data_IF_654597778272
#
_entry.id   IF_654597778272
#
_cell.length_a   1.000
_cell.length_b   1.000
_cell.length_c   1.000
_cell.angle_alpha   90.00
_cell.angle_beta   90.00
_cell.angle_gamma   90.00
#
_symmetry.space_group_name_H-M   'P 1'
#
loop_
_entity.id
_entity.type
_entity.pdbx_description
1 polymer ?
#
# COMPACT_ATOMS: atom_id res chain seq x y z
N UNK A 1 5.41 79.94 -19.27
CA UNK A 1 4.91 79.37 -17.83
C UNK A 1 4.00 77.84 -17.94
N UNK A 2 4.04 76.71 -17.83
CA UNK A 2 5.31 76.58 -16.53
C UNK A 2 5.54 74.86 -17.20
N UNK A 3 7.41 74.75 -17.39
CA UNK A 3 7.32 73.33 -17.29
C UNK A 3 7.29 72.91 -16.05
N UNK A 4 6.74 71.51 -15.65
CA UNK A 4 6.76 71.07 -14.48
C UNK A 4 8.13 70.01 -14.06
N UNK A 5 8.61 70.11 -12.94
CA UNK A 5 9.66 69.16 -12.65
C UNK A 5 9.40 67.51 -12.77
N UNK A 6 10.38 66.76 -12.45
CA UNK A 6 10.25 65.62 -12.28
C UNK A 6 10.01 64.95 -10.90
N UNK A 7 8.75 64.27 -10.77
CA UNK A 7 8.35 63.34 -9.25
C UNK A 7 8.71 62.29 -9.50
N UNK A 8 9.76 61.91 -8.35
CA UNK A 8 10.17 60.71 -8.35
C UNK A 8 8.74 59.63 -7.54
N UNK A 9 8.83 58.61 -8.19
CA UNK A 9 7.43 57.90 -7.41
C UNK A 9 8.12 56.63 -6.58
N UNK A 10 8.14 56.97 -4.73
CA UNK A 10 8.27 56.04 -4.06
C UNK A 10 8.22 54.73 -4.48
N UNK A 11 8.87 53.81 -4.28
CA UNK A 11 9.25 52.28 -4.44
C UNK A 11 8.42 51.84 -3.11
N UNK A 12 7.03 51.21 -3.56
CA UNK A 12 6.36 50.53 -2.51
C UNK A 12 7.42 49.32 -1.57
N UNK A 13 7.33 49.44 -0.28
CA UNK A 13 8.31 47.61 0.08
C UNK A 13 7.43 46.37 -0.35
N UNK A 14 8.39 45.74 -0.98
CA UNK A 14 8.12 44.20 -1.37
C UNK A 14 8.31 43.54 0.09
N UNK A 15 6.77 43.47 0.33
CA UNK A 15 6.07 42.33 1.03
C UNK A 15 7.12 41.08 0.99
N UNK A 16 7.91 40.77 2.08
CA UNK A 16 8.28 39.05 1.92
C UNK A 16 7.60 38.04 2.07
N UNK A 17 7.89 37.83 0.83
CA UNK A 17 7.08 36.59 0.22
C UNK A 17 7.68 35.57 1.63
N UNK A 18 6.76 34.62 2.50
CA UNK A 18 6.63 34.06 3.50
C UNK A 18 7.46 32.71 2.31
N UNK A 19 8.65 32.29 3.23
CA UNK A 19 9.30 31.11 2.96
C UNK A 19 8.93 29.96 2.69
N UNK A 20 8.63 29.44 1.99
CA UNK A 20 8.39 27.90 1.29
C UNK A 20 9.27 27.64 2.64
N UNK A 21 8.04 26.57 3.36
CA UNK A 21 8.49 25.90 4.04
C UNK A 21 9.53 24.12 3.14
N UNK A 22 10.28 24.34 3.73
CA UNK A 22 11.45 23.49 2.68
C UNK A 22 10.55 22.18 3.16
N UNK A 23 10.25 21.49 1.91
CA UNK A 23 9.97 20.09 2.54
C UNK A 23 10.63 19.16 3.81
N UNK A 24 9.57 19.55 5.10
CA UNK A 24 10.37 18.65 5.95
C UNK A 24 10.24 17.07 6.08
N UNK A 25 11.82 16.65 5.66
CA UNK A 25 12.09 15.19 5.13
C UNK A 25 11.50 14.71 6.22
N UNK A 26 10.40 13.44 5.75
CA UNK A 26 9.63 12.50 6.71
C UNK A 26 10.11 12.17 8.25
N UNK A 27 10.38 12.86 9.19
CA UNK A 27 11.32 12.48 10.57
C UNK A 27 10.81 11.14 11.17
N UNK A 28 11.45 9.89 10.83
CA UNK A 28 10.77 8.84 11.34
C UNK A 28 10.79 8.80 12.74
N UNK A 29 9.55 8.30 13.32
CA UNK A 29 9.20 8.02 14.47
C UNK A 29 10.16 7.26 15.33
N UNK A 30 11.01 7.84 16.66
CA UNK A 30 11.87 7.06 17.02
C UNK A 30 13.13 7.07 16.27
N UNK A 31 13.66 8.07 15.58
CA UNK A 31 14.40 7.66 14.57
C UNK A 31 14.79 6.22 14.25
N UNK A 32 13.36 5.55 13.77
CA UNK A 32 13.41 4.52 12.79
C UNK A 32 13.80 2.93 13.73
N UNK A 33 13.92 3.56 14.84
CA UNK A 33 14.37 1.81 15.83
C UNK A 33 13.36 1.07 15.39
N UNK A 34 11.83 1.15 15.08
CA UNK A 34 10.69 0.43 15.00
C UNK A 34 10.11 0.10 13.54
N UNK A 35 10.44 1.09 12.83
CA UNK A 35 10.22 1.16 11.29
C UNK A 35 9.44 -0.73 10.81
N UNK A 36 10.05 -1.78 11.54
CA UNK A 36 9.72 -2.66 10.94
C UNK A 36 8.36 -2.95 10.90
N UNK A 37 8.12 -2.38 11.84
CA UNK A 37 6.52 -2.46 12.38
C UNK A 37 5.78 -1.34 12.30
N UNK A 38 6.00 -0.64 11.27
CA UNK A 38 5.15 0.57 10.99
C UNK A 38 4.34 0.13 9.55
N UNK A 39 2.94 0.71 10.20
CA UNK A 39 2.06 0.63 8.56
C UNK A 39 1.59 2.21 8.91
N UNK A 40 1.42 2.08 7.41
CA UNK A 40 0.60 3.33 6.22
C UNK A 40 -1.11 3.31 6.87
N UNK A 41 -1.91 4.64 7.05
CA UNK A 41 -2.70 4.75 7.47
C UNK A 41 -4.13 4.17 5.97
N UNK A 42 -4.60 3.79 5.71
CA UNK A 42 -6.03 3.78 7.18
C UNK A 42 -5.60 2.36 7.61
N UNK A 43 -5.87 2.29 9.03
CA UNK A 43 -5.73 1.46 10.01
C UNK A 43 -7.47 0.89 9.99
N UNK A 44 -8.07 -0.39 10.06
CA UNK A 44 -9.18 -0.50 10.13
C UNK A 44 -9.23 -0.88 11.62
N UNK A 45 -8.46 -1.99 11.92
CA UNK A 45 -8.46 -2.66 12.89
C UNK A 45 -6.78 -2.78 13.56
N UNK A 46 -6.89 -2.19 14.44
CA UNK A 46 -5.42 -2.24 15.51
C UNK A 46 -5.24 -3.80 15.30
N UNK A 47 -4.10 -3.96 15.18
CA UNK A 47 -3.27 -5.40 15.12
C UNK A 47 -2.33 -4.94 16.62
N UNK A 48 -2.07 -6.17 17.36
CA UNK A 48 -1.19 -6.14 18.22
C UNK A 48 0.53 -6.08 17.82
N UNK A 49 0.91 -6.57 16.43
CA UNK A 49 2.11 -6.51 15.88
C UNK A 49 2.27 -5.44 14.99
N UNK A 50 1.47 -4.25 14.65
CA UNK A 50 1.97 -3.14 14.21
C UNK A 50 1.42 -1.86 14.96
N UNK A 51 2.11 -0.56 14.44
CA UNK A 51 2.05 0.72 14.92
C UNK A 51 1.67 1.45 13.68
N UNK A 52 0.84 1.60 13.41
CA UNK A 52 0.43 3.21 12.45
C UNK A 52 1.10 4.34 12.72
N UNK A 53 2.15 4.81 11.05
CA UNK A 53 3.19 5.95 11.14
C UNK A 53 2.39 7.08 12.40
N UNK A 54 1.32 7.71 11.94
CA UNK A 54 0.80 8.44 12.90
C UNK A 54 0.77 8.68 13.78
N UNK A 55 0.66 7.09 14.77
CA UNK A 55 0.54 6.83 15.94
C UNK A 55 2.09 6.87 16.92
N UNK A 56 2.60 6.01 15.53
CA UNK A 56 4.23 6.30 15.79
C UNK A 56 4.74 7.86 16.37
N UNK A 57 4.33 8.81 15.57
CA UNK A 57 4.52 9.98 15.26
C UNK A 57 3.68 10.53 16.26
N UNK A 58 2.51 10.78 16.55
CA UNK A 58 1.96 11.38 17.99
C UNK A 58 2.92 10.58 19.35
N UNK A 59 3.25 9.60 19.61
CA UNK A 59 4.05 8.59 20.59
C UNK A 59 5.25 9.53 20.61
N UNK A 60 6.30 9.46 19.65
CA UNK A 60 7.01 10.13 19.83
C UNK A 60 7.46 11.58 19.87
N UNK A 61 6.26 12.54 19.44
CA UNK A 61 5.92 13.76 19.92
C UNK A 61 5.82 14.08 21.50
N UNK A 62 4.94 13.26 21.82
CA UNK A 62 4.78 13.01 23.18
C UNK A 62 6.13 12.79 23.92
N UNK A 63 6.60 11.91 24.23
CA UNK A 63 7.78 11.33 24.48
C UNK A 63 8.68 12.89 24.47
N UNK A 64 9.01 13.65 23.43
CA UNK A 64 10.05 14.41 23.40
C UNK A 64 9.26 15.64 24.30
N UNK A 65 8.22 15.86 23.62
CA UNK A 65 7.61 17.65 24.38
C UNK A 65 7.33 16.95 25.87
N UNK A 66 6.79 16.12 26.54
CA UNK A 66 5.82 15.59 27.68
C UNK A 66 6.72 14.83 28.53
N UNK A 67 7.28 14.25 27.97
CA UNK A 67 8.18 12.50 28.99
C UNK A 67 9.31 12.91 29.32
N UNK A 68 10.17 13.42 28.14
CA UNK A 68 11.71 13.33 27.92
C UNK A 68 12.42 14.09 27.48
N UNK A 69 11.86 15.89 27.59
CA UNK A 69 12.29 17.02 27.19
C UNK A 69 13.75 17.42 27.49
N UNK A 70 14.44 16.94 28.57
CA UNK A 70 15.66 16.90 29.11
C UNK A 70 16.33 15.86 28.77
N UNK A 71 15.95 15.03 28.24
CA UNK A 71 16.85 14.01 27.62
C UNK A 71 16.89 13.65 25.88
N UNK A 72 16.05 14.11 25.30
CA UNK A 72 16.23 14.21 24.04
C UNK A 72 15.57 15.69 23.71
N UNK A 73 16.43 16.19 22.58
CA UNK A 73 16.28 17.65 22.09
C UNK A 73 15.42 17.71 20.90
N UNK A 74 14.67 18.37 21.22
CA UNK A 74 13.45 18.55 20.46
C UNK A 74 13.82 19.13 18.79
N UNK A 75 14.68 20.30 19.01
CA UNK A 75 15.34 20.78 17.80
C UNK A 75 16.52 20.00 17.35
N UNK A 76 17.42 19.44 18.01
CA UNK A 76 17.94 18.09 17.43
C UNK A 76 17.11 17.17 16.79
N UNK A 77 16.35 17.03 16.97
CA UNK A 77 15.04 15.86 16.22
C UNK A 77 14.67 16.61 15.05
N UNK A 78 14.23 18.03 14.99
CA UNK A 78 13.72 18.79 14.34
C UNK A 78 14.68 19.18 13.15
N UNK A 79 16.16 19.17 13.54
CA UNK A 79 17.41 19.39 12.58
C UNK A 79 17.30 18.20 11.56
N UNK A 80 16.92 17.09 12.52
CA UNK A 80 17.48 15.78 11.63
C UNK A 80 18.76 15.23 11.60
N UNK A 81 19.48 16.11 13.26
CA UNK A 81 20.55 15.57 13.85
C UNK A 81 20.74 14.73 14.76
N UNK A 82 19.84 14.35 15.46
CA UNK A 82 19.57 13.32 16.13
C UNK A 82 18.87 12.04 15.45
N UNK A 83 20.19 10.80 15.47
CA UNK A 83 19.77 9.27 14.76
C UNK A 83 19.37 8.11 15.62
N UNK A 84 18.72 7.26 15.59
CA UNK A 84 18.96 5.72 16.08
C UNK A 84 20.62 5.53 16.99
N UNK A 85 21.53 5.93 16.42
CA UNK A 85 22.71 5.75 17.67
C UNK A 85 22.58 6.47 18.59
N UNK A 86 22.06 7.58 18.88
CA UNK A 86 21.74 8.84 19.81
C UNK A 86 20.94 8.69 20.90
N UNK A 87 19.80 7.88 20.04
CA UNK A 87 18.52 7.57 21.10
C UNK A 87 18.83 5.87 21.39
N UNK A 88 19.84 5.17 21.23
CA UNK A 88 19.78 4.01 21.19
C UNK A 88 20.28 3.50 23.01
N UNK A 89 21.18 4.43 23.61
CA UNK A 89 21.42 4.53 24.88
C UNK A 89 20.71 5.15 25.90
N UNK A 90 19.57 5.74 24.89
CA UNK A 90 18.29 6.96 26.08
C UNK A 90 17.26 5.62 26.10
N UNK A 91 17.18 4.80 25.82
CA UNK A 91 15.92 4.02 25.33
C UNK A 91 15.66 3.61 27.09
N UNK A 92 16.43 2.84 27.68
CA UNK A 92 16.11 2.19 29.22
C UNK A 92 14.99 3.38 29.90
N UNK A 93 15.83 4.40 29.85
CA UNK A 93 15.14 5.65 30.52
C UNK A 93 14.15 6.50 30.39
N UNK A 94 13.77 6.07 28.70
CA UNK A 94 12.91 6.73 28.04
C UNK A 94 11.64 5.44 28.13
N UNK A 95 12.19 4.24 28.02
CA UNK A 95 11.19 3.06 28.22
C UNK A 95 10.38 3.10 29.61
N UNK A 96 11.47 3.55 30.45
CA UNK A 96 10.85 3.60 32.40
C UNK A 96 10.54 4.57 32.88
N UNK A 97 10.31 6.03 31.47
CA UNK A 97 9.47 7.29 31.63
C UNK A 97 8.12 7.02 31.18
N UNK A 98 8.13 5.94 30.24
CA UNK A 98 6.68 5.59 28.97
C UNK A 98 5.45 4.91 30.11
N UNK A 99 6.58 3.89 30.60
CA UNK A 99 5.86 2.68 31.49
C UNK A 99 5.10 4.01 32.79
N UNK A 100 5.66 4.60 33.18
CA UNK A 100 5.14 5.18 34.53
C UNK A 100 4.52 6.02 34.32
N UNK A 101 4.37 6.54 32.95
CA UNK A 101 3.42 7.60 32.40
C UNK A 101 1.88 7.24 32.36
N UNK A 102 1.77 5.49 31.57
CA UNK A 102 1.22 4.55 31.12
C UNK A 102 0.66 4.24 32.60
N UNK A 103 0.97 3.47 33.49
CA UNK A 103 0.63 2.96 34.93
C UNK A 103 -0.02 4.13 35.26
N UNK A 104 0.03 5.35 35.51
CA UNK A 104 -0.32 6.70 35.99
C UNK A 104 -2.10 6.81 35.09
N UNK A 105 -1.74 6.78 33.67
CA UNK A 105 -3.52 6.57 32.86
C UNK A 105 -4.23 5.48 33.81
N UNK A 106 -3.48 4.37 33.89
CA UNK A 106 -4.45 3.40 34.12
C UNK A 106 -4.73 3.63 35.47
N UNK A 107 -4.64 4.38 36.45
CA UNK A 107 -5.03 4.65 37.15
C UNK A 107 -5.56 5.48 37.80
N UNK A 108 -6.08 6.58 36.59
CA UNK A 108 -6.17 7.97 36.65
C UNK A 108 -6.57 8.33 35.34
N UNK A 109 -8.54 8.55 35.84
CA UNK A 109 -9.21 9.05 34.29
C UNK A 109 -8.58 10.21 34.24
N UNK A 110 -8.52 11.28 34.71
CA UNK A 110 -7.96 12.78 34.66
C UNK A 110 -6.55 12.72 33.58
N UNK A 111 -5.70 11.88 33.99
CA UNK A 111 -4.25 11.41 33.39
C UNK A 111 -4.99 11.12 31.86
N UNK A 112 -6.04 10.14 31.64
CA UNK A 112 -6.40 9.49 30.71
C UNK A 112 -6.98 10.35 30.31
N UNK A 113 -7.65 11.70 30.24
CA UNK A 113 -7.87 12.79 29.47
C UNK A 113 -6.88 13.46 28.54
N UNK A 114 -5.86 13.80 29.47
CA UNK A 114 -4.33 14.27 29.32
C UNK A 114 -3.82 13.53 28.40
N UNK A 115 -3.90 12.51 28.44
CA UNK A 115 -2.70 12.06 27.60
C UNK A 115 -3.92 11.66 25.59
N UNK A 116 -5.27 11.59 26.15
CA UNK A 116 -6.04 12.18 24.48
C UNK A 116 -5.61 13.06 24.06
N UNK A 117 -5.54 14.26 25.08
CA UNK A 117 -5.60 15.63 24.14
C UNK A 117 -4.00 15.93 23.83
N UNK A 118 -2.99 15.45 24.13
CA UNK A 118 -1.84 15.74 24.45
C UNK A 118 -1.23 14.59 23.08
N UNK A 119 -1.88 13.25 22.80
CA UNK A 119 -1.98 12.25 22.00
C UNK A 119 -2.58 12.79 20.80
N UNK A 120 -3.77 13.46 20.82
CA UNK A 120 -4.59 13.55 19.40
C UNK A 120 -5.39 12.66 18.99
N UNK A 121 -5.27 11.23 19.49
CA UNK A 121 -6.14 10.36 18.74
C UNK A 121 -6.82 9.85 20.17
N UNK A 122 -7.99 8.81 19.63
CA UNK A 122 -9.05 8.26 20.20
C UNK A 122 -8.84 7.10 20.76
N UNK A 123 -7.61 5.99 19.79
CA UNK A 123 -7.38 4.84 20.65
C UNK A 123 -6.23 5.16 21.16
N UNK A 124 -5.43 5.93 22.18
CA UNK A 124 -4.16 6.83 22.16
C UNK A 124 -3.63 5.36 23.45
N UNK A 125 -4.31 5.00 24.43
CA UNK A 125 -3.92 4.60 25.03
C UNK A 125 -3.80 2.95 24.52
N UNK A 126 -4.69 2.17 23.56
CA UNK A 126 -3.97 0.64 22.84
C UNK A 126 -2.55 0.75 21.84
N UNK A 127 -2.81 2.18 21.53
CA UNK A 127 -1.75 2.94 20.42
C UNK A 127 -0.24 2.63 21.35
N UNK A 128 -0.03 3.22 22.37
CA UNK A 128 1.14 3.66 23.18
C UNK A 128 1.65 2.53 24.07
N UNK A 129 0.75 1.64 24.23
CA UNK A 129 1.14 0.19 24.51
C UNK A 129 1.59 -0.74 23.62
N UNK A 130 1.71 -0.82 22.49
CA UNK A 130 2.09 -1.32 21.20
C UNK A 130 3.04 -1.02 20.78
N UNK A 131 3.01 0.47 20.89
CA UNK A 131 4.29 1.17 20.72
C UNK A 131 5.39 0.83 21.66
N UNK A 132 5.21 0.63 23.04
CA UNK A 132 6.13 0.55 24.17
C UNK A 132 6.41 -0.78 23.40
N UNK A 133 5.68 -1.51 23.26
CA UNK A 133 6.05 -3.14 22.75
C UNK A 133 6.87 -3.03 22.02
N UNK A 134 6.78 -2.63 20.94
CA UNK A 134 7.75 -1.90 19.99
C UNK A 134 9.11 -1.84 20.12
N UNK A 135 9.25 -0.47 21.35
CA UNK A 135 10.41 -0.31 21.34
C UNK A 135 11.23 -1.26 22.32
N UNK A 136 10.85 -1.77 23.03
CA UNK A 136 11.35 -3.05 24.00
C UNK A 136 11.59 -4.22 23.45
N UNK A 137 11.03 -4.52 21.70
CA UNK A 137 11.27 -5.44 20.70
C UNK A 137 12.79 -5.18 19.96
N UNK A 138 12.79 -3.46 19.82
CA UNK A 138 13.24 -3.14 18.91
C UNK A 138 14.38 -3.49 18.00
N UNK A 139 15.53 -3.97 19.22
CA UNK A 139 16.59 -4.82 18.50
C UNK A 139 16.72 -6.27 17.78
N UNK A 140 15.31 -6.84 17.68
CA UNK A 140 14.96 -8.13 17.83
C UNK A 140 14.00 -8.00 16.31
N UNK A 141 13.59 -6.18 16.17
CA UNK A 141 12.82 -6.11 14.94
C UNK A 141 13.33 -6.60 13.46
N UNK A 142 14.79 -6.44 13.35
CA UNK A 142 15.52 -6.48 12.10
C UNK A 142 16.07 -7.77 12.11
N UNK A 143 16.08 -8.74 12.79
CA UNK A 143 16.11 -9.88 12.66
C UNK A 143 15.14 -10.46 12.17
N UNK A 144 14.15 -10.28 12.89
CA UNK A 144 12.59 -11.13 11.91
C UNK A 144 12.06 -10.57 10.84
N UNK A 145 12.75 -9.59 10.40
CA UNK A 145 12.72 -8.77 8.68
C UNK A 145 13.95 -9.78 8.40
N UNK A 146 14.88 -10.13 8.99
CA UNK A 146 15.59 -11.26 8.23
C UNK A 146 15.37 -12.49 8.07
N UNK A 147 14.62 -13.23 9.27
CA UNK A 147 14.25 -14.02 9.36
C UNK A 147 13.13 -14.05 8.03
N UNK A 148 11.79 -13.10 7.44
CA UNK A 148 11.11 -13.54 6.50
C UNK A 148 11.70 -13.30 5.67
N UNK A 149 12.74 -12.70 5.32
CA UNK A 149 13.64 -12.92 3.39
C UNK A 149 14.10 -14.34 3.44
N UNK A 150 14.96 -14.93 4.60
CA UNK A 150 15.27 -15.98 4.82
C UNK A 150 14.66 -17.47 4.30
N UNK A 151 13.41 -17.34 4.68
CA UNK A 151 11.98 -17.87 4.29
C UNK A 151 11.74 -17.88 3.07
N UNK A 152 11.89 -17.17 2.25
CA UNK A 152 11.81 -16.89 0.50
C UNK A 152 12.80 -17.66 -0.31
N UNK A 153 14.23 -18.11 0.41
CA UNK A 153 14.91 -19.12 -0.11
C UNK A 153 15.33 -20.34 0.75
N UNK A 154 14.08 -20.75 1.84
CA UNK A 154 14.59 -22.38 1.90
C UNK A 154 13.53 -23.27 1.33
N UNK A 155 14.15 -24.26 0.79
CA UNK A 155 13.20 -25.01 -0.19
C UNK A 155 12.32 -26.41 0.68
N UNK A 156 12.97 -26.03 2.27
CA UNK A 156 12.77 -27.51 3.21
C UNK A 156 11.75 -27.00 3.47
N UNK A 157 10.17 -28.06 3.83
CA UNK A 157 9.19 -27.68 4.82
C UNK A 157 9.77 -27.96 6.21
N UNK A 158 10.85 -28.59 6.27
CA UNK A 158 11.17 -29.58 7.68
C UNK A 158 11.77 -28.28 8.58
N UNK A 159 12.91 -27.73 7.97
CA UNK A 159 13.41 -26.87 8.20
C UNK A 159 12.88 -25.23 8.38
N UNK A 160 12.06 -25.02 7.63
CA UNK A 160 10.92 -23.90 7.78
C UNK A 160 9.88 -24.09 8.77
N UNK A 161 9.53 -25.36 9.06
CA UNK A 161 8.77 -25.30 10.33
C UNK A 161 9.31 -25.22 11.45
N UNK A 162 10.48 -26.04 11.80
CA UNK A 162 11.57 -26.17 12.91
C UNK A 162 11.92 -24.35 12.97
N UNK A 163 12.16 -23.59 11.88
CA UNK A 163 12.52 -22.30 11.97
C UNK A 163 11.28 -21.28 12.54
N UNK A 164 9.92 -21.73 11.98
CA UNK A 164 8.69 -21.08 12.51
C UNK A 164 8.65 -21.34 14.43
N UNK A 165 8.73 -22.54 14.95
CA UNK A 165 9.09 -23.00 15.94
C UNK A 165 9.89 -22.60 16.89
N UNK A 166 10.95 -21.61 16.10
CA UNK A 166 12.05 -21.17 17.39
C UNK A 166 11.45 -19.41 17.49
N UNK A 167 10.47 -19.23 16.61
CA UNK A 167 9.93 -17.77 17.50
C UNK A 167 9.11 -17.92 18.93
N UNK A 168 8.92 -16.81 19.53
CA UNK A 168 8.95 -16.56 21.29
C UNK A 168 6.72 -16.96 21.41
N UNK A 169 6.61 -17.98 20.76
CA UNK A 169 5.70 -18.48 20.72
C UNK A 169 4.32 -18.52 22.51
N UNK A 170 5.13 -18.68 22.89
CA UNK A 170 4.74 -18.61 24.66
C UNK A 170 4.05 -16.52 25.04
N UNK A 171 4.97 -16.08 24.04
CA UNK A 171 5.17 -14.34 24.41
C UNK A 171 4.38 -14.00 23.58
N UNK A 172 2.46 -13.97 23.43
CA UNK A 172 1.76 -13.44 22.33
C UNK A 172 1.98 -11.90 21.49
N UNK A 173 2.13 -11.41 22.13
CA UNK A 173 3.15 -9.96 22.03
C UNK A 173 4.04 -9.87 21.14
N UNK A 174 5.51 -10.19 21.71
CA UNK A 174 6.73 -10.30 21.13
C UNK A 174 6.07 -11.00 19.36
N UNK A 175 5.71 -12.07 19.84
CA UNK A 175 5.21 -13.15 18.68
C UNK A 175 4.57 -12.13 17.34
N UNK A 176 3.62 -11.51 17.91
CA UNK A 176 2.88 -10.73 17.23
C UNK A 176 3.90 -9.12 16.53
N UNK A 177 4.65 -9.27 17.03
CA UNK A 177 5.94 -7.83 16.85
C UNK A 177 6.61 -8.93 15.46
N UNK A 178 7.26 -9.60 15.91
CA UNK A 178 8.34 -10.13 15.07
C UNK A 178 7.57 -10.87 13.75
N UNK A 179 6.21 -11.42 13.91
CA UNK A 179 5.49 -11.95 12.84
C UNK A 179 5.34 -11.05 11.79
N UNK A 180 4.88 -9.85 12.53
CA UNK A 180 4.08 -8.44 11.45
C UNK A 180 5.62 -8.52 10.69
N UNK A 181 6.56 -8.11 12.10
CA UNK A 181 7.94 -7.36 10.93
C UNK A 181 8.39 -8.48 9.68
N UNK A 182 8.27 -9.76 10.28
CA UNK A 182 8.84 -11.07 8.99
C UNK A 182 7.77 -10.82 8.05
N UNK A 183 6.48 -11.23 8.26
CA UNK A 183 5.46 -11.15 6.84
C UNK A 183 5.51 -10.01 6.19
N UNK A 184 6.13 -9.19 6.61
CA UNK A 184 6.30 -7.89 5.37
C UNK A 184 7.70 -7.98 4.59
N UNK A 185 8.03 -8.89 4.57
CA UNK A 185 9.11 -9.85 4.09
C UNK A 185 9.18 -11.03 3.07
N UNK A 186 8.50 -11.70 3.14
CA UNK A 186 8.21 -13.10 2.81
C UNK A 186 6.91 -13.16 1.86
N UNK A 187 7.67 -13.38 0.84
CA UNK A 187 7.13 -13.05 -0.69
C UNK A 187 5.27 -14.24 -0.74
N UNK A 188 5.92 -15.74 -0.64
CA UNK A 188 4.79 -16.38 -0.35
C UNK A 188 4.43 -16.74 1.13
N UNK A 189 3.05 -16.30 1.45
CA UNK A 189 2.36 -16.60 2.49
C UNK A 189 1.80 -17.56 2.50
N UNK A 190 1.15 -18.22 1.58
CA UNK A 190 0.62 -19.58 1.42
C UNK A 190 1.68 -20.65 2.33
N UNK A 191 3.10 -20.19 1.77
CA UNK A 191 3.60 -21.43 2.40
C UNK A 191 3.84 -21.78 4.16
N UNK A 192 3.79 -20.21 4.24
CA UNK A 192 4.07 -19.98 5.98
C UNK A 192 2.59 -20.71 6.67
N UNK A 193 1.58 -20.36 5.74
CA UNK A 193 0.32 -20.83 6.39
C UNK A 193 0.16 -22.30 6.43
N UNK A 194 0.30 -23.09 4.97
CA UNK A 194 0.24 -24.79 5.09
C UNK A 194 1.44 -25.11 6.01
N UNK A 195 2.42 -24.48 6.26
CA UNK A 195 3.74 -25.10 7.04
C UNK A 195 2.80 -25.25 8.24
N UNK A 196 2.47 -23.96 9.20
CA UNK A 196 1.65 -24.25 10.46
C UNK A 196 0.64 -24.94 10.86
N UNK A 197 -0.22 -25.16 9.64
CA UNK A 197 -1.11 -26.14 9.52
C UNK A 197 -0.92 -27.81 9.76
N UNK A 198 -0.04 -28.03 9.45
CA UNK A 198 0.74 -29.24 9.40
C UNK A 198 1.42 -29.43 11.12
N UNK A 199 2.40 -28.18 11.41
CA UNK A 199 2.56 -28.39 12.25
C UNK A 199 1.01 -28.23 13.62
N UNK A 200 0.39 -27.75 13.26
CA UNK A 200 -0.70 -27.68 14.23
C UNK A 200 -1.57 -29.24 14.12
N UNK A 201 -1.73 -29.80 13.53
CA UNK A 201 -1.98 -30.87 12.88
C UNK A 201 -3.33 -30.88 12.58
N UNK A 202 -4.23 -29.72 12.85
CA UNK A 202 -5.50 -29.47 12.05
C UNK A 202 -5.88 -28.08 11.62
N UNK A 203 -6.30 -27.95 10.56
CA UNK A 203 -6.31 -26.49 9.62
C UNK A 203 -7.27 -25.75 10.37
N UNK A 204 -8.25 -25.99 11.50
CA UNK A 204 -9.16 -24.59 12.07
C UNK A 204 -8.32 -23.75 12.70
N UNK A 205 -8.87 -22.55 13.10
CA UNK A 205 -7.84 -21.31 13.44
C UNK A 205 -7.71 -21.63 15.11
N UNK A 206 -8.86 -22.08 15.54
CA UNK A 206 -8.59 -22.37 16.82
C UNK A 206 -7.14 -23.59 17.57
N UNK A 207 -7.11 -24.11 16.76
CA UNK A 207 -5.90 -25.40 16.52
C UNK A 207 -4.53 -24.54 16.51
N UNK A 208 -4.44 -23.44 15.62
CA UNK A 208 -3.57 -22.72 15.02
C UNK A 208 -2.97 -21.89 16.61
N UNK A 209 -4.10 -20.74 17.07
CA UNK A 209 -3.89 -20.28 18.28
C UNK A 209 -3.61 -21.16 19.32
N UNK A 210 -4.59 -22.39 19.80
CA UNK A 210 -3.59 -23.15 20.22
C UNK A 210 -1.99 -23.84 20.29
N UNK A 211 -2.10 -23.50 19.66
CA UNK A 211 -0.17 -23.59 19.10
C UNK A 211 0.68 -22.89 19.27
N UNK A 212 -0.14 -21.39 19.68
CA UNK A 212 0.18 -20.04 19.31
C UNK A 212 0.60 -19.00 18.32
N UNK A 213 -0.01 -19.98 17.08
CA UNK A 213 0.42 -18.92 15.68
C UNK A 213 -0.93 -17.92 15.38
N UNK A 214 -2.01 -17.64 16.65
CA UNK A 214 -2.50 -16.63 16.69
C UNK A 214 -2.15 -15.38 16.17
N UNK A 215 -1.07 -14.82 16.77
CA UNK A 215 -0.24 -14.05 16.09
C UNK A 215 0.26 -13.89 15.11
N UNK A 216 0.71 -14.64 14.12
CA UNK A 216 0.90 -14.80 12.81
C UNK A 216 -0.44 -14.60 11.72
N UNK A 217 -1.40 -14.75 12.52
CA UNK A 217 -3.07 -14.76 11.94
C UNK A 217 -3.12 -13.48 11.40
N UNK A 218 -3.00 -13.05 12.93
CA UNK A 218 -2.88 -11.34 12.56
C UNK A 218 -1.86 -9.92 11.87
N UNK A 219 -0.45 -10.86 12.05
CA UNK A 219 -0.10 -10.13 11.22
C UNK A 219 0.27 -10.22 9.73
N UNK A 220 -0.51 -11.46 9.14
CA UNK A 220 -1.29 -11.57 8.00
C UNK A 220 -2.62 -10.28 7.25
N UNK A 221 -3.33 -10.38 8.29
CA UNK A 221 -4.45 -9.59 8.60
C UNK A 221 -3.61 -7.89 8.57
N UNK A 222 -2.70 -7.96 9.40
CA UNK A 222 -1.85 -6.73 9.12
C UNK A 222 -1.01 -5.69 7.96
N UNK A 223 -0.42 -6.82 7.52
CA UNK A 223 -0.19 -6.76 6.16
C UNK A 223 -1.37 -6.47 4.80
N UNK A 224 -2.59 -8.04 5.20
CA UNK A 224 -3.04 -7.09 4.16
C UNK A 224 -4.13 -6.40 4.61
N UNK A 225 -4.34 -5.31 5.08
CA UNK A 225 -4.27 -3.80 5.69
C UNK A 225 -3.64 -2.94 5.04
N UNK A 226 -2.74 -3.40 5.68
CA UNK A 226 -1.21 -2.27 4.74
C UNK A 226 -1.20 -2.14 3.63
N UNK A 227 -1.70 -3.20 2.46
CA UNK A 227 -1.88 -2.73 1.43
C UNK A 227 -2.63 -1.50 0.62
N UNK A 228 -3.99 -1.47 1.74
CA UNK A 228 -5.08 0.13 1.51
C UNK A 228 -4.32 1.00 0.81
N UNK A 229 -3.32 1.56 1.53
CA UNK A 229 -2.92 2.70 1.69
C UNK A 229 -2.49 2.87 0.33
N UNK A 230 -1.47 2.24 -0.73
CA UNK A 230 -1.60 2.54 -1.88
C UNK A 230 -2.69 2.28 -2.92
N UNK A 231 -4.07 1.89 -2.56
CA UNK A 231 -5.07 1.82 -3.71
C UNK A 231 -5.74 2.94 -3.77
N UNK A 232 -4.46 4.27 -4.28
CA UNK A 232 -4.82 5.53 -4.98
C UNK A 232 -5.51 5.33 -6.27
N UNK A 233 -6.49 5.14 -6.84
CA UNK A 233 -7.11 5.06 -8.49
C UNK A 233 -7.18 6.00 -9.08
N UNK A 234 -6.95 6.96 -8.24
CA UNK A 234 -7.21 8.47 -9.67
C UNK A 234 -6.54 9.38 -8.48
N UNK A 235 -6.44 10.36 -9.39
CA UNK A 235 -5.72 11.88 -9.46
C UNK A 235 -4.21 12.01 -9.82
N UNK A 236 -3.27 13.05 -9.92
CA UNK A 236 -2.39 13.50 -10.89
C UNK A 236 -0.92 12.23 -10.57
N UNK A 237 -1.59 11.62 -8.69
CA UNK A 237 0.09 10.79 -8.56
C UNK A 237 -0.52 9.35 -8.41
N UNK A 238 -1.69 9.10 -9.31
CA UNK A 238 -2.19 7.82 -9.10
C UNK A 238 -1.34 6.64 -9.73
N UNK A 239 -0.11 5.85 -8.84
CA UNK A 239 0.79 4.70 -9.60
C UNK A 239 0.17 3.57 -9.78
N UNK A 240 -0.55 3.18 -11.42
CA UNK A 240 -1.51 2.25 -11.18
C UNK A 240 -0.07 1.08 -11.04
N UNK A 241 1.51 1.14 -11.42
CA UNK A 241 1.76 -0.14 -11.17
C UNK A 241 2.07 -0.38 -9.79
N UNK A 242 2.23 0.61 -8.51
CA UNK A 242 2.00 0.45 -7.03
C UNK A 242 0.37 -0.50 -6.82
N UNK A 243 -0.59 0.24 -7.33
CA UNK A 243 -1.95 0.05 -7.32
C UNK A 243 -1.83 -1.84 -7.67
N UNK A 244 -1.79 -2.61 -8.60
CA UNK A 244 -1.33 -3.44 -9.45
C UNK A 244 -0.50 -4.67 -8.28
N UNK A 245 0.74 -4.37 -8.02
CA UNK A 245 1.37 -4.92 -6.63
C UNK A 245 0.47 -4.92 -5.97
N UNK A 246 0.13 -4.03 -5.06
CA UNK A 246 -0.66 -4.10 -3.84
C UNK A 246 -1.55 -5.28 -3.97
N UNK A 247 -2.55 -5.20 -5.41
CA UNK A 247 -3.55 -6.14 -4.75
C UNK A 247 -3.00 -7.32 -5.19
N UNK A 248 -2.33 -7.69 -5.89
CA UNK A 248 -1.57 -8.76 -6.25
C UNK A 248 -1.31 -9.04 -4.84
N UNK A 249 -0.05 -8.09 -3.84
CA UNK A 249 -0.13 -8.84 -2.53
C UNK A 249 -1.01 -9.10 -1.58
N UNK A 250 -2.04 -8.36 -1.45
CA UNK A 250 -3.30 -8.62 -1.00
C UNK A 250 -3.97 -9.73 -1.47
N UNK A 251 -3.95 -10.06 -2.33
CA UNK A 251 -4.80 -11.34 -2.64
C UNK A 251 -4.01 -12.69 -2.39
N UNK A 252 -2.59 -12.70 -2.74
CA UNK A 252 -1.65 -13.27 -1.89
C UNK A 252 -2.08 -14.11 0.06
N UNK A 253 -2.09 -12.47 0.44
CA UNK A 253 -2.22 -12.38 2.19
C UNK A 253 -3.52 -13.12 2.35
N UNK A 254 -4.40 -12.68 1.57
CA UNK A 254 -5.78 -13.16 1.98
C UNK A 254 -6.36 -14.68 1.80
N UNK A 255 -5.55 -15.21 0.24
CA UNK A 255 -5.73 -16.50 -0.20
C UNK A 255 -4.87 -17.22 0.58
N UNK A 256 -3.94 -16.89 1.15
CA UNK A 256 -2.92 -17.54 2.43
C UNK A 256 -3.99 -18.27 3.61
N UNK A 257 -4.45 -17.21 4.07
CA UNK A 257 -6.00 -17.66 5.12
C UNK A 257 -7.01 -18.54 4.46
N UNK A 258 -7.63 -17.83 3.94
CA UNK A 258 -8.78 -18.79 3.32
C UNK A 258 -8.54 -20.02 2.68
N UNK A 259 -7.61 -20.20 2.13
CA UNK A 259 -6.99 -21.28 1.19
C UNK A 259 -6.85 -22.64 2.06
N UNK A 260 -6.26 -22.12 3.39
CA UNK A 260 -5.55 -22.64 4.20
C UNK A 260 -6.31 -23.28 5.54
N UNK A 261 -6.88 -22.15 6.15
CA UNK A 261 -7.69 -22.34 7.60
C UNK A 261 -8.57 -22.18 7.65
N UNK A 262 -9.45 -22.87 8.31
CA UNK A 262 -10.78 -23.05 8.55
C UNK A 262 -11.22 -22.35 9.73
N UNK A 263 -11.98 -21.27 9.08
CA UNK A 263 -12.30 -20.02 10.34
C UNK A 263 -14.01 -20.38 10.54
N UNK A 264 -13.82 -20.55 12.07
CA UNK A 264 -15.54 -20.30 12.36
C UNK A 264 -16.31 -19.04 11.44
N UNK A 265 -17.40 -19.11 11.69
CA UNK A 265 -18.56 -18.21 11.07
C UNK A 265 -18.43 -17.37 12.35
N UNK A 266 -18.39 -16.14 11.62
CA UNK A 266 -18.30 -14.46 12.85
C UNK A 266 -17.15 -14.73 13.33
N UNK A 267 -16.34 -15.50 13.55
CA UNK A 267 -14.65 -15.07 13.83
C UNK A 267 -14.38 -13.66 13.85
N UNK A 268 -13.63 -13.40 14.75
CA UNK A 268 -12.78 -12.25 14.19
C UNK A 268 -12.24 -11.88 13.41
N UNK A 269 -11.32 -13.06 12.48
CA UNK A 269 -10.65 -13.01 11.56
C UNK A 269 -11.64 -12.73 10.15
N UNK A 270 -13.07 -13.82 10.10
CA UNK A 270 -13.46 -13.45 8.77
C UNK A 270 -13.89 -12.00 8.90
N UNK A 271 -14.01 -11.20 9.85
CA UNK A 271 -14.82 -10.22 10.10
C UNK A 271 -13.95 -8.69 9.67
N UNK A 272 -12.88 -9.16 9.69
CA UNK A 272 -11.55 -7.89 9.40
C UNK A 272 -11.98 -8.97 7.79
N UNK A 273 -11.61 -9.78 7.67
CA UNK A 273 -11.59 -10.16 5.89
C UNK A 273 -12.19 -9.77 5.35
N UNK A 274 -13.76 -9.80 5.71
CA UNK A 274 -14.65 -9.10 4.91
C UNK A 274 -14.72 -7.63 4.79
N UNK A 275 -14.13 -6.76 5.95
CA UNK A 275 -13.97 -5.38 6.08
C UNK A 275 -13.00 -5.25 4.94
N UNK A 276 -11.73 -5.51 5.17
CA UNK A 276 -10.77 -5.63 4.23
C UNK A 276 -10.82 -5.37 3.06
N UNK A 277 -11.85 -6.85 2.38
CA UNK A 277 -12.18 -6.93 1.29
C UNK A 277 -13.44 -5.95 0.57
N UNK A 278 -13.93 -5.18 1.52
CA UNK A 278 -15.06 -4.86 1.08
C UNK A 278 -14.53 -3.28 0.56
N UNK A 279 -13.61 -2.65 1.46
CA UNK A 279 -12.95 -1.19 1.16
C UNK A 279 -11.98 -1.92 0.23
N UNK A 280 -10.96 -2.56 -0.02
CA UNK A 280 -9.99 -2.46 -1.38
C UNK A 280 -11.61 -2.73 -2.41
N UNK A 281 -12.71 -3.71 -2.69
CA UNK A 281 -13.64 -3.79 -3.62
C UNK A 281 -14.24 -2.26 -4.04
N UNK A 282 -14.55 -1.68 -2.95
CA UNK A 282 -14.96 -0.36 -3.08
C UNK A 282 -14.20 0.39 -3.38
N UNK A 283 -12.64 0.64 -3.91
CA UNK A 283 -11.81 1.68 -4.19
C UNK A 283 -12.03 1.08 -5.84
N UNK A 284 -11.66 -0.19 -5.66
CA UNK A 284 -11.50 -0.37 -7.73
C UNK A 284 -12.54 -0.63 -8.24
N UNK A 285 -13.93 -0.56 -7.79
CA UNK A 285 -14.94 -0.88 -8.31
C UNK A 285 -15.00 0.54 -9.48
N UNK A 286 -14.86 1.51 -8.98
CA UNK A 286 -15.58 2.92 -9.88
C UNK A 286 -14.40 2.99 -11.16
N UNK A 287 -13.07 2.63 -11.07
CA UNK A 287 -12.30 2.64 -11.80
C UNK A 287 -12.43 1.38 -12.99
N UNK A 288 -12.89 0.66 -12.43
CA UNK A 288 -13.22 -0.58 -13.82
C UNK A 288 -14.25 -0.26 -14.33
N UNK A 289 -15.32 0.59 -13.80
CA UNK A 289 -16.68 0.93 -14.63
C UNK A 289 -15.99 1.25 -15.95
N UNK A 290 -14.85 2.39 -15.82
CA UNK A 290 -14.85 3.72 -16.11
C UNK A 290 -13.78 3.23 -17.76
N UNK A 291 -12.63 1.94 -17.60
CA UNK A 291 -11.83 1.30 -18.19
C UNK A 291 -12.56 1.16 -19.71
N UNK A 292 -13.64 1.17 -20.17
CA UNK A 292 -14.08 0.89 -21.49
C UNK A 292 -14.21 2.17 -22.17
N UNK A 293 -14.86 3.37 -21.18
CA UNK A 293 -15.00 4.47 -21.12
C UNK A 293 -13.72 5.62 -21.95
N UNK A 294 -12.82 5.14 -21.10
CA UNK A 294 -11.66 5.65 -21.18
C UNK A 294 -10.73 5.52 -22.42
N UNK A 295 -10.93 3.72 -22.77
CA UNK A 295 -10.75 3.08 -24.41
C UNK A 295 -11.38 3.39 -25.66
N UNK A 296 -12.70 3.99 -25.21
CA UNK A 296 -13.31 4.33 -26.42
C UNK A 296 -12.72 5.92 -26.61
N UNK A 297 -12.74 6.53 -25.59
CA UNK A 297 -12.27 7.69 -25.82
C UNK A 297 -10.96 8.30 -25.93
N UNK A 298 -9.87 7.36 -25.96
CA UNK A 298 -8.52 7.54 -26.26
C UNK A 298 -8.53 6.98 -28.05
N UNK A 299 -9.40 5.64 -28.14
CA UNK A 299 -9.20 5.21 -29.42
C UNK A 299 -9.79 5.88 -30.94
N UNK A 300 -11.02 6.65 -30.29
CA UNK A 300 -11.57 7.79 -31.43
C UNK A 300 -10.95 8.70 -32.25
N UNK A 301 -11.38 8.33 -32.88
CA UNK A 301 -10.77 9.91 -34.30
C UNK A 301 -11.83 10.79 -33.54
N UNK A 302 -11.28 12.01 -33.32
CA UNK A 302 -12.47 13.44 -33.42
C UNK A 302 -13.01 13.44 -34.61
N UNK A 303 -14.38 14.06 -34.30
CA UNK A 303 -15.35 14.10 -35.35
C UNK A 303 -15.12 15.53 -36.33
N UNK A 304 -14.63 16.42 -35.67
CA UNK A 304 -13.95 18.08 -35.70
C UNK A 304 -12.80 18.48 -35.49
N UNK A 305 -12.20 18.85 -36.58
CA UNK A 305 -10.53 19.41 -36.43
C UNK A 305 -9.13 18.47 -36.54
N UNK A 306 -8.31 18.60 -36.69
CA UNK A 306 -7.14 17.91 -36.62
C UNK A 306 -7.24 17.03 -36.00
N UNK A 307 -7.00 16.01 -36.49
CA UNK A 307 -6.36 14.49 -35.90
C UNK A 307 -5.41 14.49 -35.14
N UNK A 308 -5.62 14.12 -33.71
CA UNK A 308 -4.80 14.22 -32.49
C UNK A 308 -4.88 13.36 -31.20
N UNK A 309 -3.97 12.71 -31.20
CA UNK A 309 -3.78 11.49 -30.18
C UNK A 309 -3.38 12.63 -28.42
N UNK A 310 -4.24 12.42 -27.72
CA UNK A 310 -4.34 12.52 -26.40
C UNK A 310 -3.35 11.47 -25.41
N UNK A 311 -2.32 11.52 -25.08
CA UNK A 311 -1.27 10.63 -24.78
C UNK A 311 -1.97 10.19 -23.24
N UNK A 312 -2.25 11.37 -22.09
CA UNK A 312 -2.42 11.37 -21.34
C UNK A 312 -4.00 10.50 -21.31
N UNK A 313 -4.98 10.40 -22.29
CA UNK A 313 -6.34 9.66 -21.98
C UNK A 313 -5.62 8.55 -23.09
N UNK A 314 -4.51 7.78 -23.82
CA UNK A 314 -4.38 7.03 -24.05
C UNK A 314 -3.50 6.29 -23.16
N UNK A 315 -2.74 6.55 -22.15
CA UNK A 315 -1.84 5.83 -20.76
C UNK A 315 -2.98 5.58 -20.25
N UNK A 316 -3.81 6.54 -19.79
CA UNK A 316 -5.35 6.15 -18.52
C UNK A 316 -5.79 4.75 -19.27
N UNK A 317 -5.85 4.71 -20.73
CA UNK A 317 -6.48 3.73 -21.31
C UNK A 317 -5.93 1.86 -21.03
N UNK A 318 -4.35 2.18 -21.39
CA UNK A 318 -3.54 1.38 -20.77
C UNK A 318 -3.44 1.01 -19.32
N UNK A 319 -3.67 1.81 -18.93
CA UNK A 319 -3.67 1.56 -17.35
C UNK A 319 -4.84 0.80 -16.92
N UNK A 320 -6.02 1.43 -17.25
CA UNK A 320 -7.17 0.64 -17.22
C UNK A 320 -7.32 -1.03 -17.70
N UNK A 321 -7.13 -1.07 -18.97
CA UNK A 321 -6.93 -2.37 -19.41
C UNK A 321 -5.69 -3.49 -18.57
N UNK A 322 -4.27 -2.64 -18.06
CA UNK A 322 -3.62 -3.38 -17.37
C UNK A 322 -4.02 -3.89 -15.69
N UNK A 323 -5.09 -2.59 -15.29
CA UNK A 323 -5.44 -2.64 -13.90
C UNK A 323 -6.84 -4.17 -13.94
N UNK A 324 -7.50 -4.01 -15.23
CA UNK A 324 -8.51 -5.22 -15.25
C UNK A 324 -7.71 -6.43 -15.49
N UNK A 325 -6.60 -6.87 -15.83
CA UNK A 325 -5.92 -7.90 -15.91
C UNK A 325 -5.15 -8.16 -14.32
N UNK A 326 -5.14 -6.94 -13.43
CA UNK A 326 -4.51 -7.80 -12.45
C UNK A 326 -5.80 -7.96 -11.59
N UNK A 327 -6.65 -7.39 -11.58
CA UNK A 327 -8.26 -7.84 -11.10
C UNK A 327 -8.38 -9.33 -11.39
N UNK A 328 -7.75 -9.66 -12.60
CA UNK A 328 -8.21 -10.61 -13.27
C UNK A 328 -7.71 -11.68 -12.42
N UNK A 329 -6.38 -11.53 -11.59
CA UNK A 329 -5.67 -12.97 -11.40
C UNK A 329 -6.41 -12.42 -9.77
N UNK A 330 -6.47 -11.44 -8.92
CA UNK A 330 -6.79 -11.26 -7.60
C UNK A 330 -8.60 -11.68 -7.27
N UNK A 331 -9.45 -12.14 -8.59
CA UNK A 331 -11.00 -12.17 -8.62
C UNK A 331 -11.42 -12.90 -7.35
N UNK A 332 -10.91 -13.58 -6.83
CA UNK A 332 -11.30 -14.78 -5.65
C UNK A 332 -11.31 -14.12 -4.66
N UNK A 333 -10.40 -13.30 -4.34
CA UNK A 333 -10.15 -12.29 -2.93
C UNK A 333 -10.81 -11.12 -2.96
N UNK A 334 -11.80 -10.24 -4.08
CA UNK A 334 -12.17 -9.22 -4.38
C UNK A 334 -14.18 -9.81 -4.48
N UNK A 335 -14.92 -8.79 -3.97
CA UNK A 335 -16.25 -8.60 -4.67
C UNK A 335 -16.87 -8.07 -5.66
N UNK A 336 -16.11 -8.23 -6.51
CA UNK A 336 -16.05 -7.67 -8.22
C UNK A 336 -16.49 -8.57 -9.23
N UNK A 337 -16.89 -9.53 -9.06
CA UNK A 337 -17.50 -10.52 -9.99
C UNK A 337 -18.23 -9.76 -11.32
N UNK A 338 -19.22 -9.29 -10.61
CA UNK A 338 -20.40 -8.77 -12.27
C UNK A 338 -19.98 -7.59 -12.83
N UNK A 339 -19.06 -6.50 -11.94
CA UNK A 339 -19.03 -5.31 -12.62
C UNK A 339 -17.50 -5.40 -13.41
N UNK A 340 -16.52 -7.07 -12.90
CA UNK A 340 -15.22 -6.83 -13.47
C UNK A 340 -15.71 -7.60 -14.78
N UNK A 341 -16.34 -9.20 -15.03
CA UNK A 341 -16.96 -9.44 -15.60
C UNK A 341 -17.62 -8.49 -17.16
N UNK A 342 -18.47 -7.92 -16.92
CA UNK A 342 -19.13 -6.91 -17.81
C UNK A 342 -17.64 -6.07 -18.23
N UNK A 343 -16.94 -5.50 -17.29
CA UNK A 343 -15.85 -4.79 -17.78
C UNK A 343 -14.69 -5.53 -18.63
N UNK A 344 -14.71 -6.69 -18.14
CA UNK A 344 -13.73 -7.43 -19.51
C UNK A 344 -14.27 -7.70 -20.54
N UNK A 345 -15.82 -8.14 -20.33
CA UNK A 345 -16.59 -8.50 -21.60
C UNK A 345 -16.11 -6.97 -22.81
N UNK A 346 -16.59 -6.27 -22.28
CA UNK A 346 -16.97 -5.04 -22.95
C UNK A 346 -15.67 -4.98 -23.55
N UNK A 347 -14.56 -4.91 -22.76
CA UNK A 347 -13.03 -3.97 -23.21
C UNK A 347 -12.60 -4.94 -24.15
N UNK A 348 -12.73 -6.40 -24.24
CA UNK A 348 -12.50 -7.05 -25.59
C UNK A 348 -13.32 -6.28 -26.69
N UNK A 349 -14.37 -6.05 -26.73
CA UNK A 349 -15.29 -6.06 -28.15
C UNK A 349 -15.29 -4.85 -28.28
N UNK A 350 -15.32 -3.60 -27.38
CA UNK A 350 -14.39 -2.31 -27.94
C UNK A 350 -13.16 -2.56 -28.35
N UNK A 351 -12.13 -3.17 -27.45
CA UNK A 351 -10.97 -3.17 -28.75
C UNK A 351 -10.48 -3.58 -30.01
N UNK A 352 -11.08 -5.02 -30.10
CA UNK A 352 -11.13 -5.41 -31.51
C UNK A 352 -12.13 -4.73 -32.27
N UNK A 353 -13.28 -3.55 -32.04
CA UNK A 353 -13.96 -2.91 -32.91
C UNK A 353 -12.61 -1.84 -33.53
N UNK A 354 -12.33 -1.07 -32.62
CA UNK A 354 -11.01 -0.47 -32.71
C UNK A 354 -10.05 -0.81 -33.47
N UNK A 355 -9.60 -1.87 -33.39
CA UNK A 355 -8.31 -2.72 -33.95
C UNK A 355 -8.86 -2.81 -35.31
N UNK A 356 -9.93 -3.30 -35.80
CA UNK A 356 -10.58 -3.58 -37.48
C UNK A 356 -10.76 -2.30 -37.88
N UNK A 357 -11.07 -1.22 -37.40
CA UNK A 357 -11.23 -0.08 -37.91
C UNK A 357 -10.11 1.01 -38.23
N UNK A 358 -8.99 1.03 -37.38
CA UNK A 358 -8.02 1.44 -37.68
C UNK A 358 -7.21 0.49 -38.55
N UNK A 359 -7.03 -0.64 -38.48
CA UNK A 359 -6.20 -1.46 -39.84
C UNK A 359 -6.92 -1.14 -40.69
N UNK A 360 -8.66 -1.23 -40.96
CA UNK A 360 -9.15 -0.51 -42.57
C UNK A 360 -8.36 0.89 -42.90
N UNK A 361 -8.89 2.00 -41.89
CA UNK A 361 -8.25 3.09 -42.01
C UNK A 361 -6.75 3.82 -42.78
N UNK A 362 -5.77 2.33 -41.85
CA UNK A 362 -4.62 2.05 -42.25
C UNK A 362 -4.44 1.59 -43.35
N UNK A 363 -5.41 0.85 -44.03
CA UNK A 363 -4.81 0.01 -45.96
C UNK A 363 -5.68 1.22 -46.31
N UNK A 364 -6.21 1.79 -46.45
CA UNK A 364 -6.89 3.09 -47.41
C UNK A 364 -5.88 4.09 -47.16
N UNK A 365 -4.44 4.65 -46.16
CA UNK A 365 -3.74 5.27 -45.88
C UNK A 365 -2.29 5.05 -45.47
N UNK A 366 -1.76 4.26 -45.88
CA UNK A 366 -0.74 3.92 -45.12
C UNK A 366 -0.01 4.74 -44.60
N UNK A 367 0.36 6.20 -44.69
CA UNK A 367 0.91 6.99 -44.68
C UNK A 367 0.53 8.07 -43.11
N UNK A 368 -0.60 7.37 -42.73
CA UNK A 368 -1.59 7.81 -42.03
C UNK A 368 -1.03 7.88 -40.17
N UNK A 369 -0.08 8.84 -39.69
CA UNK A 369 0.96 8.52 -38.44
C UNK A 369 0.43 8.40 -37.27
N UNK A 370 -0.74 8.91 -37.62
CA UNK A 370 -1.71 8.75 -36.11
C UNK A 370 -2.74 7.76 -36.26
N UNK A 371 -3.26 7.33 -36.99
CA UNK A 371 -4.19 5.74 -37.36
C UNK A 371 -2.63 4.89 -36.80
N UNK A 372 -1.71 5.22 -37.15
CA UNK A 372 -0.84 3.72 -36.96
C UNK A 372 -0.46 4.16 -35.53
N UNK A 373 0.09 5.45 -34.69
CA UNK A 373 0.35 5.70 -33.41
C UNK A 373 -0.92 5.03 -32.80
N UNK A 374 -2.07 4.70 -32.68
CA UNK A 374 -3.40 4.65 -31.95
C UNK A 374 -3.50 2.80 -32.26
N UNK A 375 -3.15 2.42 -33.34
CA UNK A 375 -2.88 0.66 -33.61
C UNK A 375 -1.56 0.50 -32.77
N UNK A 376 -1.08 1.38 -32.79
CA UNK A 376 0.31 0.53 -31.74
C UNK A 376 -0.14 0.29 -30.48
N UNK A 377 -1.26 1.44 -29.95
CA UNK A 377 -1.39 1.55 -28.50
C UNK A 377 -2.47 0.39 -28.34
N UNK A 378 -3.38 0.27 -29.49
CA UNK A 378 -4.25 -0.62 -29.18
C UNK A 378 -3.51 -2.27 -29.50
N UNK A 379 -2.87 -2.70 -30.12
CA UNK A 379 -1.91 -3.54 -29.72
C UNK A 379 -1.21 -3.91 -28.61
N UNK A 380 -0.68 -2.88 -28.24
CA UNK A 380 0.14 -3.21 -26.40
C UNK A 380 -1.42 -3.58 -25.73
N UNK A 381 -3.19 -2.55 -25.71
CA UNK A 381 -3.65 -3.11 -25.06
C UNK A 381 -4.17 -4.43 -25.17
N UNK A 382 -4.20 -4.85 -26.40
CA UNK A 382 -4.30 -6.74 -27.43
C UNK A 382 -3.37 -7.40 -26.11
N UNK A 383 -2.09 -7.22 -26.14
CA UNK A 383 -0.94 -8.19 -25.81
C UNK A 383 -1.61 -8.47 -24.33
N UNK A 384 -2.02 -7.31 -23.63
CA UNK A 384 -2.55 -7.18 -22.07
C UNK A 384 -3.53 -7.95 -22.11
N UNK A 385 -4.93 -7.85 -22.61
CA UNK A 385 -6.59 -8.33 -22.90
C UNK A 385 -6.70 -10.17 -23.12
N UNK A 386 -5.80 -10.23 -24.31
CA UNK A 386 -5.64 -11.45 -25.07
C UNK A 386 -4.62 -12.42 -24.76
N UNK A 387 -3.38 -11.98 -25.27
CA UNK A 387 -2.09 -12.95 -24.85
C UNK A 387 -1.13 -12.35 -26.03
N UNK A 388 0.01 -12.34 -25.70
CA UNK A 388 1.58 -12.05 -27.01
C UNK A 388 0.81 -12.58 -28.47
N UNK A 389 0.52 -14.13 -28.25
CA UNK A 389 0.43 -14.20 -29.67
C UNK A 389 -0.77 -13.24 -30.79
N UNK A 390 -1.55 -13.26 -30.00
CA UNK A 390 -2.59 -11.88 -30.77
C UNK A 390 -1.93 -11.16 -31.00
N UNK A 391 -1.14 -10.08 -30.43
CA UNK A 391 -0.58 -9.11 -30.81
C UNK A 391 0.20 -8.97 -31.46
N UNK A 392 1.26 -10.30 -31.82
CA UNK A 392 2.47 -10.77 -32.90
C UNK A 392 1.55 -10.74 -34.07
N UNK A 393 -0.12 -11.51 -34.49
CA UNK A 393 -0.44 -11.10 -35.16
C UNK A 393 -1.25 -10.14 -35.37
N UNK A 394 -1.78 -9.21 -35.08
CA UNK A 394 -1.77 -7.96 -35.61
C UNK A 394 -0.71 -6.77 -35.53
N UNK A 395 0.29 -7.22 -34.77
CA UNK A 395 2.11 -6.56 -35.60
C UNK A 395 2.08 -6.70 -36.93
N UNK A 396 2.22 -8.05 -37.49
CA UNK A 396 2.09 -8.31 -38.64
C UNK A 396 0.88 -7.98 -39.66
N UNK A 397 -0.72 -7.72 -39.68
CA UNK A 397 -1.54 -7.21 -39.97
C UNK A 397 -0.94 -6.14 -40.14
N UNK A 398 -0.49 -5.11 -38.95
CA UNK A 398 -0.02 -3.70 -39.62
C UNK A 398 0.60 -3.24 -40.47
N UNK A 399 1.90 -4.73 -40.71
CA UNK A 399 2.81 -4.23 -41.10
C UNK A 399 2.78 -4.50 -42.76
N UNK A 400 1.70 -5.36 -42.85
CA UNK A 400 0.65 -5.86 -44.29
C UNK A 400 0.47 -4.25 -44.74
N UNK A 401 -0.43 -3.76 -43.61
CA UNK A 401 -1.10 -2.63 -44.03
C UNK A 401 -0.49 -1.57 -44.57
N UNK A 402 0.35 -1.15 -43.93
CA UNK A 402 1.90 -0.20 -43.91
C UNK A 402 2.34 -0.53 -45.89
N UNK A 403 2.58 -1.71 -45.89
CA UNK A 403 3.56 -1.72 -47.39
C UNK A 403 2.39 -1.87 -48.25
N UNK A 404 1.16 -1.39 -48.53
CA UNK A 404 0.63 -1.19 -49.39
C UNK A 404 0.59 0.51 -49.94
N UNK A 405 1.45 1.38 -48.99
CA UNK A 405 1.61 2.28 -49.91
C UNK A 405 2.52 2.58 -50.93
#
# INVERSE_FOLDING_TARGET
>A
MNQPAPSTEAAAPNTARPAARGAVASRKPFCGLIDPVLVNEPVLFAQPGSVSIAAANAAWTWVIRDLCPNLISAEGVASGNVTAADIEPLMPEVLATMKAAVDRVDNDGEALRRLRAQFGRDHAREEIRTTIAALRARALLPKAQGFGRAINGMTDDAALGAALQSMPLQDPQLAALLFHSAMGQVINPSRVMSTIVKLSGNATEAALVRNGYGPLIDAVLGQAQGQLHALQLSGPFADTDLVCRSLDRFHRLVRSLTGYVEFSRGSRTTQVIATITKVVSDRVEPRLKEVVTDLNQAMRRPREGADRIDNDRMLGAINGVYLLSAVRDCKDSLALNAVFDQAWSQTAQALELHIQRNLDLLRQNPADQMTGARLDAAIKMAEIRFNPEYADTLKRARATAERRA
#
